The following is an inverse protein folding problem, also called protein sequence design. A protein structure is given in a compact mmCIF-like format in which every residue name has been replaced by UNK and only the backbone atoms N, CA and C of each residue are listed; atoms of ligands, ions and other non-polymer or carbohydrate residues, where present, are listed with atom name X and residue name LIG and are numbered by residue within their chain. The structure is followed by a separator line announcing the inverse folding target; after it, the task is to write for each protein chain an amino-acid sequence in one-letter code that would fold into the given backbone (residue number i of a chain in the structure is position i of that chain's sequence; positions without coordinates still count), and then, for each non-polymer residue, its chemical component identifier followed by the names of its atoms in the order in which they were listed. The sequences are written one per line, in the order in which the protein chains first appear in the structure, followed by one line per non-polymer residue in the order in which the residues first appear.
data_IF_159455631060
#
_entry.id   IF_159455631060
#
_cell.length_a   1.000
_cell.length_b   1.000
_cell.length_c   1.000
_cell.angle_alpha   90.00
_cell.angle_beta   90.00
_cell.angle_gamma   90.00
#
_symmetry.space_group_name_H-M   'P 1'
#
loop_
_entity.id
_entity.type
_entity.pdbx_description
1 polymer ?
#
# COMPACT_ATOMS: atom_id res chain seq x y z
N UNK A 1 -66.45 -46.88 -4.80
CA UNK A 1 -65.49 -46.19 -5.37
C UNK A 1 -65.20 -45.01 -5.12
N UNK A 2 -64.46 -44.57 -4.40
CA UNK A 2 -63.99 -43.56 -3.74
C UNK A 2 -62.83 -43.39 -4.84
N UNK A 3 -63.23 -41.68 -5.85
CA UNK A 3 -62.34 -41.22 -6.91
C UNK A 3 -61.62 -40.20 -5.90
N UNK A 4 -60.73 -40.43 -5.85
CA UNK A 4 -59.27 -39.31 -5.18
C UNK A 4 -58.50 -38.21 -6.00
N UNK A 5 -59.37 -37.24 -6.37
CA UNK A 5 -58.36 -35.90 -7.16
C UNK A 5 -57.33 -35.84 -6.80
N UNK A 6 -56.23 -35.48 -7.71
CA UNK A 6 -55.42 -35.35 -7.18
C UNK A 6 -55.24 -34.11 -8.15
N UNK A 7 -55.05 -33.22 -7.02
CA UNK A 7 -54.51 -31.54 -7.29
C UNK A 7 -53.23 -31.77 -7.68
N UNK A 8 -52.97 -31.30 -8.83
CA UNK A 8 -51.61 -30.48 -9.26
C UNK A 8 -51.77 -29.04 -9.45
N UNK A 9 -50.89 -28.41 -8.14
CA UNK A 9 -50.57 -27.00 -8.18
C UNK A 9 -49.57 -26.70 -9.46
N UNK A 10 -50.19 -25.64 -10.65
CA UNK A 10 -49.55 -24.92 -11.23
C UNK A 10 -48.39 -24.28 -10.75
N UNK A 11 -47.11 -25.10 -10.23
CA UNK A 11 -45.74 -24.75 -10.57
C UNK A 11 -45.85 -23.13 -11.47
N UNK A 12 -45.96 -21.74 -10.89
CA UNK A 12 -45.78 -21.00 -11.80
C UNK A 12 -44.80 -20.20 -12.29
N UNK A 13 -44.40 -19.79 -13.61
CA UNK A 13 -43.51 -20.23 -14.38
C UNK A 13 -42.76 -18.66 -13.34
N UNK A 14 -43.01 -18.11 -12.53
CA UNK A 14 -42.75 -16.99 -12.11
C UNK A 14 -41.79 -17.43 -10.97
N UNK A 15 -41.65 -18.38 -10.42
CA UNK A 15 -41.04 -19.15 -9.62
C UNK A 15 -39.68 -20.15 -10.20
N UNK A 16 -40.15 -20.36 -11.50
CA UNK A 16 -38.58 -20.74 -12.32
C UNK A 16 -37.47 -19.39 -12.66
N UNK A 17 -38.25 -17.95 -12.71
CA UNK A 17 -37.70 -17.08 -13.37
C UNK A 17 -36.64 -16.79 -12.38
N UNK A 18 -37.10 -16.45 -10.97
CA UNK A 18 -36.98 -15.99 -9.88
C UNK A 18 -35.14 -17.33 -9.56
N UNK A 19 -35.72 -18.87 -9.45
CA UNK A 19 -34.39 -19.64 -8.98
C UNK A 19 -33.58 -19.47 -10.32
N UNK A 20 -33.77 -19.20 -11.22
CA UNK A 20 -32.55 -18.69 -12.59
C UNK A 20 -31.65 -17.62 -12.27
N UNK A 21 -32.34 -16.64 -12.06
CA UNK A 21 -31.59 -15.17 -11.98
C UNK A 21 -30.96 -15.40 -10.26
N UNK A 22 -31.60 -16.24 -8.98
CA UNK A 22 -30.39 -16.19 -8.03
C UNK A 22 -29.15 -16.80 -8.23
N UNK A 23 -29.35 -18.21 -9.52
CA UNK A 23 -27.83 -18.65 -9.61
C UNK A 23 -27.19 -17.72 -10.37
N UNK A 24 -27.63 -17.02 -11.48
CA UNK A 24 -26.81 -15.97 -12.43
C UNK A 24 -25.85 -15.27 -11.56
N UNK A 25 -26.35 -14.23 -10.39
CA UNK A 25 -26.55 -13.64 -9.47
C UNK A 25 -25.33 -13.85 -8.65
N UNK A 26 -25.58 -15.40 -8.01
CA UNK A 26 -24.45 -15.79 -7.41
C UNK A 26 -22.90 -16.52 -8.05
N UNK A 27 -23.23 -16.81 -9.67
CA UNK A 27 -22.01 -17.04 -10.16
C UNK A 27 -21.16 -15.95 -10.12
N UNK A 28 -22.09 -14.40 -10.66
CA UNK A 28 -21.35 -13.50 -11.18
C UNK A 28 -20.59 -12.67 -9.63
N UNK A 29 -20.93 -13.01 -8.63
CA UNK A 29 -20.24 -12.38 -7.15
C UNK A 29 -19.25 -13.61 -7.36
N UNK A 30 -19.23 -14.80 -7.10
CA UNK A 30 -18.29 -16.20 -7.00
C UNK A 30 -16.84 -15.57 -7.89
N UNK A 31 -17.56 -14.98 -8.97
CA UNK A 31 -16.27 -15.10 -9.90
C UNK A 31 -15.61 -13.57 -9.54
N UNK A 32 -16.31 -12.36 -9.68
CA UNK A 32 -15.33 -11.26 -9.37
C UNK A 32 -14.91 -11.56 -7.71
N UNK A 33 -15.33 -12.04 -6.88
CA UNK A 33 -14.81 -12.26 -5.73
C UNK A 33 -13.52 -12.75 -5.56
N UNK A 34 -13.37 -13.95 -6.33
CA UNK A 34 -12.31 -15.14 -6.97
C UNK A 34 -11.19 -14.47 -7.53
N UNK A 35 -11.66 -13.28 -8.92
CA UNK A 35 -10.42 -12.46 -9.41
C UNK A 35 -9.79 -11.34 -8.35
N UNK A 36 -10.73 -10.49 -7.59
CA UNK A 36 -10.14 -10.10 -6.69
C UNK A 36 -9.48 -10.41 -5.56
N UNK A 37 -9.60 -11.87 -4.83
CA UNK A 37 -9.22 -12.81 -4.07
C UNK A 37 -7.52 -13.21 -4.53
N UNK A 38 -7.62 -13.80 -5.46
CA UNK A 38 -6.63 -13.55 -6.59
C UNK A 38 -5.74 -12.73 -6.86
N UNK A 39 -5.77 -11.47 -7.31
CA UNK A 39 -5.34 -10.33 -7.29
C UNK A 39 -4.48 -10.02 -6.07
N UNK A 40 -5.33 -10.13 -4.96
CA UNK A 40 -5.24 -9.59 -3.32
C UNK A 40 -3.96 -10.64 -3.34
N UNK A 41 -4.16 -11.74 -3.31
CA UNK A 41 -3.04 -13.10 -3.18
C UNK A 41 -1.55 -13.20 -3.98
N UNK A 42 -1.74 -12.36 -4.86
CA UNK A 42 -0.88 -11.80 -5.99
C UNK A 42 0.05 -10.87 -5.35
N UNK A 43 -0.73 -9.79 -4.83
CA UNK A 43 -0.02 -8.77 -4.25
C UNK A 43 0.82 -9.06 -3.09
N UNK A 44 -0.31 -9.93 -1.95
CA UNK A 44 0.38 -10.02 -0.96
C UNK A 44 1.98 -10.95 -0.99
N UNK A 45 1.72 -11.77 -1.93
CA UNK A 45 2.56 -12.81 -2.18
C UNK A 45 3.97 -12.32 -2.51
N UNK A 46 4.30 -10.63 -2.66
CA UNK A 46 5.49 -9.70 -2.81
C UNK A 46 5.46 -8.75 -2.03
N UNK A 47 4.65 -8.74 -1.03
CA UNK A 47 4.62 -7.87 0.23
C UNK A 47 6.29 -7.84 0.84
N UNK A 48 6.49 -6.93 1.09
CA UNK A 48 7.85 -6.68 1.99
C UNK A 48 7.69 -6.72 3.68
N UNK A 49 7.82 -7.73 3.97
CA UNK A 49 7.67 -7.86 5.68
C UNK A 49 8.70 -7.12 6.24
N UNK A 50 10.16 -6.41 5.90
CA UNK A 50 10.80 -6.13 7.06
C UNK A 50 11.31 -4.31 6.22
N UNK A 51 10.49 -3.49 6.54
CA UNK A 51 10.95 -2.04 6.21
C UNK A 51 11.96 -1.36 7.06
N UNK A 52 12.86 -1.34 6.11
CA UNK A 52 14.19 -0.54 6.75
C UNK A 52 14.40 1.18 6.52
N UNK A 53 13.38 1.47 5.45
CA UNK A 53 13.12 2.71 5.04
C UNK A 53 12.26 3.71 5.99
N UNK A 54 12.01 4.52 6.40
CA UNK A 54 10.66 4.96 7.33
C UNK A 54 10.46 6.90 6.79
N UNK A 55 9.01 7.38 7.51
CA UNK A 55 8.77 8.39 6.71
C UNK A 55 10.09 9.56 7.20
N UNK A 56 11.10 10.63 6.57
CA UNK A 56 11.84 11.19 6.99
C UNK A 56 13.23 10.99 7.00
N UNK A 57 13.28 9.47 6.24
CA UNK A 57 14.33 9.80 5.78
C UNK A 57 15.04 10.19 4.85
N UNK A 58 16.48 9.89 4.62
CA UNK A 58 17.16 10.15 3.35
C UNK A 58 17.61 9.40 2.08
N UNK A 59 16.99 9.13 1.34
CA UNK A 59 17.59 8.11 -0.16
C UNK A 59 17.59 8.50 -1.33
N UNK A 60 18.56 7.65 -1.47
CA UNK A 60 19.00 8.30 -2.90
C UNK A 60 18.45 7.08 -4.10
N UNK A 61 17.74 7.29 -5.22
CA UNK A 61 17.51 6.38 -6.07
C UNK A 61 18.51 5.95 -7.07
N UNK A 62 18.34 4.47 -7.34
CA UNK A 62 19.67 3.57 -7.64
C UNK A 62 18.97 3.19 -9.18
N UNK A 63 17.90 3.37 -9.98
CA UNK A 63 17.33 2.89 -10.86
C UNK A 63 16.05 4.01 -11.24
N UNK A 64 15.71 4.18 -12.12
CA UNK A 64 15.28 5.00 -13.09
C UNK A 64 15.26 6.29 -13.63
N UNK A 65 14.77 7.31 -14.45
CA UNK A 65 14.38 8.67 -14.41
C UNK A 65 15.61 9.40 -13.61
N UNK A 66 15.69 9.51 -12.64
CA UNK A 66 15.83 10.40 -11.33
C UNK A 66 17.42 9.50 -10.85
N UNK A 67 18.02 8.61 -11.34
CA UNK A 67 19.37 7.80 -10.70
C UNK A 67 20.14 8.71 -10.20
N UNK A 68 20.31 8.37 -8.91
CA UNK A 68 21.86 9.05 -8.58
C UNK A 68 21.33 10.44 -7.28
N UNK A 69 19.68 10.76 -7.69
CA UNK A 69 19.21 11.56 -6.67
C UNK A 69 19.34 11.25 -5.63
N UNK A 70 18.90 12.70 -4.60
CA UNK A 70 18.74 12.12 -3.20
C UNK A 70 17.60 13.31 -2.96
N UNK A 71 16.65 12.68 -2.02
CA UNK A 71 15.37 12.89 -1.50
C UNK A 71 15.20 12.64 -0.02
N UNK A 72 13.86 13.01 0.43
CA UNK A 72 13.55 13.11 1.59
C UNK A 72 12.12 12.01 1.52
N UNK A 73 11.88 11.14 2.67
CA UNK A 73 10.79 10.36 1.84
C UNK A 73 10.07 11.02 2.90
N UNK A 74 8.69 11.06 1.95
CA UNK A 74 7.32 11.86 2.55
C UNK A 74 6.20 10.87 3.00
N UNK A 75 6.18 9.70 2.25
CA UNK A 75 5.30 8.55 2.85
C UNK A 75 5.54 7.36 2.14
N UNK A 76 5.45 6.63 3.17
CA UNK A 76 5.81 4.89 2.80
C UNK A 76 4.34 3.94 2.62
N UNK A 77 4.28 3.63 1.62
CA UNK A 77 2.77 2.70 0.55
C UNK A 77 2.96 1.42 1.06
N UNK A 78 3.00 1.02 2.40
CA UNK A 78 3.15 -0.82 2.92
C UNK A 78 2.96 -1.45 2.22
N UNK A 79 1.68 -1.14 1.30
CA UNK A 79 0.70 -2.40 0.49
C UNK A 79 1.01 -2.48 -0.71
N UNK A 80 1.96 -1.40 -1.44
CA UNK A 80 2.04 -1.31 -2.46
C UNK A 80 3.94 -1.26 -2.89
N UNK A 81 4.67 -1.63 -2.08
CA UNK A 81 6.02 -1.59 -1.64
C UNK A 81 6.58 -0.19 -2.61
N UNK A 82 5.86 0.83 -2.26
CA UNK A 82 6.11 2.14 -3.25
C UNK A 82 6.73 3.36 -1.86
N UNK A 83 7.18 4.32 -2.49
CA UNK A 83 7.87 5.24 -1.55
C UNK A 83 7.72 6.56 -2.32
N UNK A 84 7.06 7.55 -1.70
CA UNK A 84 7.00 9.04 -1.94
C UNK A 84 7.99 10.09 -1.72
N UNK A 85 8.65 10.00 -2.52
CA UNK A 85 10.14 11.12 -2.62
C UNK A 85 9.79 12.32 -2.66
N UNK A 86 10.13 13.67 -1.71
CA UNK A 86 9.86 14.96 -2.46
C UNK A 86 10.76 15.26 -3.57
N UNK A 87 10.35 15.71 -4.26
CA UNK A 87 11.08 16.78 -5.18
C UNK A 87 11.35 15.08 -6.34
N UNK A 88 11.06 14.02 -6.49
CA UNK A 88 11.56 13.10 -7.42
C UNK A 88 9.71 12.22 -8.12
N UNK A 89 10.31 11.83 -9.19
CA UNK A 89 9.60 11.19 -9.83
C UNK A 89 8.36 11.96 -10.54
N UNK A 90 8.77 13.50 -10.70
CA UNK A 90 7.82 14.02 -10.57
C UNK A 90 6.71 14.01 -12.25
N UNK A 91 5.56 13.78 -12.10
CA UNK A 91 4.24 13.51 -13.27
C UNK A 91 3.97 14.47 -13.44
N UNK A 92 3.35 15.11 -14.53
CA UNK A 92 1.94 16.04 -14.82
C UNK A 92 1.09 15.52 -14.80
N UNK A 93 0.07 15.62 -13.74
CA UNK A 93 -1.40 14.99 -14.03
C UNK A 93 -2.27 16.29 -14.87
N UNK A 94 -2.89 15.95 -15.52
CA UNK A 94 -4.40 16.51 -16.11
C UNK A 94 -5.42 16.75 -15.40
N UNK A 95 -6.28 18.04 -14.71
CA UNK A 95 -6.79 18.10 -14.10
C UNK A 95 -8.04 18.58 -14.54
N UNK A 96 -9.67 18.14 -14.84
CA UNK A 96 -10.19 18.48 -15.79
C UNK A 96 -10.97 19.91 -14.91
N UNK A 97 -11.52 20.77 -15.47
CA UNK A 97 -12.07 22.05 -15.36
C UNK A 97 -13.50 21.24 -14.40
N UNK A 98 -13.70 21.76 -13.44
CA UNK A 98 -15.27 21.35 -12.12
C UNK A 98 -14.96 22.43 -11.88
N UNK A 99 -16.83 22.86 -12.49
CA UNK A 99 -17.15 24.29 -11.15
C UNK A 99 -16.52 25.28 -11.40
N UNK A 100 -15.62 25.79 -9.78
CA UNK A 100 -14.68 26.69 -9.13
C UNK A 100 -13.22 26.55 -9.54
N UNK A 101 -13.08 25.13 -10.47
CA UNK A 101 -11.60 24.43 -10.48
C UNK A 101 -11.40 25.17 -12.22
N UNK A 102 -10.30 25.96 -12.58
CA UNK A 102 -10.27 26.34 -13.80
C UNK A 102 -9.62 25.29 -14.74
N UNK A 103 -9.64 23.66 -14.03
CA UNK A 103 -8.45 22.78 -14.54
C UNK A 103 -6.98 23.59 -15.16
N UNK A 104 -6.10 22.11 -15.20
CA UNK A 104 -5.21 22.60 -15.55
C UNK A 104 -3.62 21.17 -15.92
N UNK A 105 -2.68 21.41 -15.56
CA UNK A 105 -1.49 21.01 -15.75
C UNK A 105 -1.04 20.50 -14.47
N UNK A 106 -0.76 19.64 -13.40
CA UNK A 106 -0.66 20.07 -11.69
C UNK A 106 1.05 18.97 -11.98
N UNK A 107 1.92 19.45 -11.44
CA UNK A 107 3.05 18.51 -11.49
C UNK A 107 2.92 18.17 -9.94
N UNK A 108 3.30 17.01 -9.51
CA UNK A 108 3.25 16.16 -8.39
C UNK A 108 4.08 15.08 -8.49
N UNK A 109 4.88 14.33 -7.10
CA UNK A 109 5.38 13.24 -7.22
C UNK A 109 4.62 11.93 -7.15
N UNK A 110 5.42 11.06 -7.92
CA UNK A 110 4.74 9.90 -8.11
C UNK A 110 5.43 8.81 -7.20
N UNK A 111 4.99 7.70 -6.68
CA UNK A 111 5.51 6.86 -5.84
C UNK A 111 6.36 5.76 -6.44
N UNK A 112 7.90 5.95 -5.63
CA UNK A 112 8.61 4.68 -6.47
C UNK A 112 8.76 3.85 -6.12
N UNK A 113 8.98 2.61 -6.38
CA UNK A 113 9.29 1.01 -5.80
C UNK A 113 10.49 1.01 -4.81
N UNK A 114 10.00 0.01 -3.78
CA UNK A 114 11.01 0.31 -2.31
C UNK A 114 12.13 -0.32 -3.41
N UNK A 115 12.12 -1.06 -4.15
CA UNK A 115 13.83 -1.97 -5.05
C UNK A 115 14.84 -0.57 -5.22
N UNK A 116 14.15 0.45 -5.73
CA UNK A 116 14.64 1.39 -6.98
C UNK A 116 15.00 2.34 -5.63
N UNK A 117 15.19 2.73 -4.77
CA UNK A 117 15.59 3.62 -3.61
C UNK A 117 16.46 2.90 -2.38
N UNK A 118 17.69 3.35 -2.25
CA UNK A 118 18.29 2.60 -1.01
C UNK A 118 19.10 4.04 0.32
N UNK A 119 18.91 3.55 1.26
CA UNK A 119 19.62 4.49 2.25
C UNK A 119 20.77 5.42 2.00
N UNK A 120 20.46 6.99 2.47
CA UNK A 120 21.79 7.42 1.95
C UNK A 120 23.12 6.94 3.53
N UNK A 121 23.94 6.84 3.54
CA UNK A 121 24.89 6.80 4.53
C UNK A 121 25.25 8.16 4.90
N UNK A 122 24.95 8.59 6.53
CA UNK A 122 25.02 10.26 6.71
C UNK A 122 26.80 10.10 6.63
N UNK A 123 27.46 9.04 6.61
CA UNK A 123 29.16 10.00 6.79
C UNK A 123 29.28 9.51 5.07
N UNK A 124 29.25 8.61 4.49
CA UNK A 124 29.77 8.45 3.31
C UNK A 124 28.95 9.22 2.04
N UNK A 125 27.61 9.44 2.52
CA UNK A 125 26.42 10.05 1.23
C UNK A 125 26.18 9.08 0.54
N UNK A 126 27.24 7.92 0.45
CA UNK A 126 26.75 7.50 -0.45
C UNK A 126 25.42 6.38 -0.47
N UNK A 127 24.66 5.59 -1.37
CA UNK A 127 23.50 5.00 -1.34
C UNK A 127 23.98 3.44 -0.50
N UNK A 128 23.30 2.92 0.28
CA UNK A 128 23.87 2.01 1.17
C UNK A 128 22.45 1.04 0.98
N UNK A 129 22.93 -0.15 1.64
CA UNK A 129 22.03 -0.84 2.36
C UNK A 129 22.00 -0.87 3.71
N UNK A 130 21.02 -1.13 4.65
CA UNK A 130 20.57 -1.03 6.32
C UNK A 130 19.75 -2.07 6.31
N UNK A 131 20.82 -2.74 7.83
CA UNK A 131 20.29 -4.05 7.77
C UNK A 131 20.03 -3.43 9.40
N UNK A 132 19.33 -4.04 10.44
CA UNK A 132 19.36 -4.09 12.51
C UNK A 132 19.87 -4.61 12.95
N UNK A 133 20.25 -4.37 13.92
CA UNK A 133 20.55 -4.98 15.35
C UNK A 133 20.21 -4.46 16.68
N UNK A 134 20.24 -5.03 17.52
CA UNK A 134 20.39 -4.51 19.03
C UNK A 134 21.36 -4.14 19.73
N UNK A 135 21.41 -3.31 19.98
CA UNK A 135 22.69 -2.84 20.93
C UNK A 135 22.39 -3.17 22.40
N UNK A 136 23.77 -2.83 23.17
CA UNK A 136 23.75 -4.40 24.32
C UNK A 136 22.18 -3.35 25.30
N UNK A 137 21.75 -2.15 25.06
CA UNK A 137 20.79 -1.80 25.52
C UNK A 137 19.00 -1.97 25.68
N UNK A 138 19.48 -3.36 24.30
CA UNK A 138 18.18 -3.87 24.03
C UNK A 138 18.10 -2.97 23.00
N UNK A 139 17.76 -1.75 22.85
CA UNK A 139 17.47 -1.07 21.85
C UNK A 139 17.62 -1.24 20.02
N UNK A 140 16.51 -1.36 19.17
CA UNK A 140 16.72 -1.44 17.78
C UNK A 140 17.26 -0.43 16.97
N UNK A 141 18.11 -0.66 16.45
CA UNK A 141 18.90 0.23 15.17
C UNK A 141 19.57 0.17 13.77
N UNK A 142 19.29 1.05 13.46
CA UNK A 142 19.03 0.93 11.56
C UNK A 142 21.20 0.56 11.78
N UNK A 143 21.63 0.21 10.78
CA UNK A 143 22.85 0.99 10.46
C UNK A 143 23.49 -0.26 8.91
N UNK A 144 24.69 0.58 8.63
CA UNK A 144 24.76 1.15 7.04
C UNK A 144 25.43 -0.29 7.04
N UNK A 145 25.53 -0.80 5.80
CA UNK A 145 26.16 -1.91 5.20
C UNK A 145 26.08 -2.16 3.41
N UNK A 146 27.36 -2.43 3.33
CA UNK A 146 27.45 -2.64 2.04
C UNK A 146 29.42 -2.25 1.65
N UNK A 147 29.80 -2.71 0.54
CA UNK A 147 31.08 -1.81 0.56
C UNK A 147 31.13 -0.43 0.22
N UNK A 148 30.45 0.17 0.05
CA UNK A 148 30.96 1.75 0.18
C UNK A 148 30.05 2.29 1.64
N UNK A 149 29.77 1.58 2.83
CA UNK A 149 29.00 1.95 4.00
C UNK A 149 29.97 2.31 4.46
N UNK A 150 30.10 2.74 6.04
CA UNK A 150 30.43 3.54 7.10
C UNK A 150 30.65 2.74 7.94
N UNK A 151 29.21 1.52 8.16
CA UNK A 151 29.02 0.80 8.98
C UNK A 151 27.90 1.64 10.74
N UNK A 152 28.01 2.73 9.99
CA UNK A 152 27.15 3.68 10.94
C UNK A 152 25.99 3.64 11.45
N UNK A 153 25.25 3.46 11.96
CA UNK A 153 24.29 3.42 12.48
C UNK A 153 23.16 4.84 11.61
N UNK A 154 22.32 4.36 11.19
CA UNK A 154 21.21 5.43 10.66
C UNK A 154 20.44 5.83 12.01
N UNK A 155 20.03 7.27 11.88
CA UNK A 155 19.27 7.77 13.39
C UNK A 155 17.35 7.73 12.82
N UNK A 156 16.53 7.08 13.45
CA UNK A 156 14.93 7.32 13.33
C UNK A 156 14.99 8.59 13.43
N UNK A 157 14.59 8.84 12.11
CA UNK A 157 13.40 10.36 12.07
C UNK A 157 12.60 10.47 12.86
N UNK A 158 12.40 12.09 13.48
CA UNK A 158 11.73 12.20 14.34
C UNK A 158 10.13 12.46 13.76
N UNK A 159 10.36 12.26 12.45
CA UNK A 159 8.78 12.39 11.58
C UNK A 159 8.59 10.59 11.76
N UNK A 160 8.88 10.27 11.48
CA UNK A 160 8.99 8.50 11.98
C UNK A 160 8.29 8.22 13.13
N UNK A 161 8.75 8.50 14.15
CA UNK A 161 8.34 8.64 15.58
C UNK A 161 6.79 8.84 15.70
N UNK A 162 6.07 10.17 15.01
CA UNK A 162 4.97 10.43 15.24
C UNK A 162 3.88 9.94 13.98
N UNK A 163 3.06 9.28 14.98
CA UNK A 163 2.03 8.22 14.69
C UNK A 163 1.24 9.42 13.58
N UNK A 164 0.59 9.03 12.51
CA UNK A 164 -0.20 9.79 11.36
C UNK A 164 -1.99 9.39 11.61
N UNK A 165 -1.79 8.30 12.50
CA UNK A 165 -3.45 7.90 12.95
C UNK A 165 -3.35 7.73 14.40
N UNK A 166 -4.24 7.98 14.87
CA UNK A 166 -4.38 7.73 16.66
C UNK A 166 -4.91 5.96 16.82
N UNK A 167 -4.71 4.99 17.32
CA UNK A 167 -4.76 3.70 17.55
C UNK A 167 -6.01 4.00 17.79
N UNK A 168 -6.91 2.73 17.25
CA UNK A 168 -8.24 2.39 17.38
C UNK A 168 -9.22 2.59 18.67
N UNK A 169 -7.73 2.02 20.10
CA UNK A 169 -8.42 1.97 21.38
C UNK A 169 -8.20 3.07 22.03
N UNK A 170 -7.73 4.73 21.24
CA UNK A 170 -7.80 5.88 21.55
C UNK A 170 -9.30 6.33 21.48
N UNK A 171 -9.85 6.01 20.65
CA UNK A 171 -11.32 6.65 20.86
C UNK A 171 -12.17 5.81 21.50
N UNK A 172 -13.03 6.56 22.26
CA UNK A 172 -13.84 6.37 22.90
C UNK A 172 -13.63 5.53 24.20
N UNK A 173 -12.62 6.24 25.04
CA UNK A 173 -13.41 5.92 26.59
C UNK A 173 -14.72 6.76 26.59
N UNK A 174 -16.28 6.80 26.14
CA UNK A 174 -17.26 7.12 26.47
C UNK A 174 -17.07 7.44 27.98
N UNK A 175 -17.44 8.42 28.46
CA UNK A 175 -17.77 8.84 29.67
C UNK A 175 -19.40 8.28 29.70
N UNK A 176 -19.71 6.97 30.46
CA UNK A 176 -20.58 7.15 30.38
C UNK A 176 -21.17 7.70 32.13
#
# INVERSE_FOLDING_TARGET
MRWSSIAMSPLSGYQMWRSGQAKTRHKVKNWAARVLTKQAQKVQKHLIERWRILRGDQVMVVAGKDKGQVGTVSKVYRKENRLLVEGLNLVKKHVKRSGENPGGIITMEAPIHYSNVNLVDPVTGAAVRARTRFLDDGTKVRYTVGRNSSGSIVPKPDVAATRTKPRKTDVGARDT
#
